data_IF_094785448907
#
_entry.id   IF_094785448907
#
_cell.length_a   1.000
_cell.length_b   1.000
_cell.length_c   1.000
_cell.angle_alpha   90.00
_cell.angle_beta   90.00
_cell.angle_gamma   90.00
#
_symmetry.space_group_name_H-M   'P 1'
#
loop_
_entity.id
_entity.type
_entity.pdbx_description
1 polymer ?
#
# COMPACT_ATOMS: atom_id res chain seq x y z
N UNK A 1 -22.69 24.28 4.55
CA UNK A 1 -22.96 23.19 5.75
C UNK A 1 -21.91 22.28 6.12
N UNK A 2 -21.53 22.04 6.85
CA UNK A 2 -20.17 21.41 7.78
C UNK A 2 -20.71 19.69 7.92
N UNK A 3 -19.45 18.84 7.55
CA UNK A 3 -19.40 18.03 7.33
C UNK A 3 -18.01 16.95 7.71
N UNK A 4 -17.83 15.82 7.83
CA UNK A 4 -16.60 15.08 8.23
C UNK A 4 -16.07 14.20 7.50
N UNK A 5 -14.48 13.93 7.00
CA UNK A 5 -14.17 12.80 6.65
C UNK A 5 -13.23 11.79 6.99
N UNK A 6 -12.88 10.59 7.87
CA UNK A 6 -12.24 9.99 8.09
C UNK A 6 -11.21 8.89 7.09
N UNK A 7 -10.13 9.64 7.08
CA UNK A 7 -9.59 8.16 6.34
C UNK A 7 -8.37 7.42 7.48
N UNK A 8 -8.26 6.72 6.83
CA UNK A 8 -7.21 5.79 7.47
C UNK A 8 -6.11 4.64 6.54
N UNK A 9 -4.78 4.26 6.69
CA UNK A 9 -4.20 3.23 6.08
C UNK A 9 -4.25 1.88 6.48
N UNK A 10 -3.05 0.98 6.07
CA UNK A 10 -3.38 -0.38 6.00
C UNK A 10 -4.40 -1.28 7.48
N UNK A 11 -5.27 -1.65 6.83
CA UNK A 11 -6.11 -2.59 8.01
C UNK A 11 -5.80 -4.29 7.81
N UNK A 12 -5.04 -4.92 8.36
CA UNK A 12 -4.52 -6.63 8.01
C UNK A 12 -5.04 -7.28 8.89
N UNK A 13 -6.51 -7.55 8.95
CA UNK A 13 -6.86 -7.96 10.48
C UNK A 13 -6.24 -9.72 10.36
N UNK A 14 -5.14 -10.54 10.77
CA UNK A 14 -4.81 -11.44 10.24
C UNK A 14 -5.40 -12.47 11.25
N UNK A 15 -5.73 -13.51 10.93
CA UNK A 15 -6.17 -14.81 11.57
C UNK A 15 -5.16 -15.04 12.05
N UNK A 16 -4.59 -15.51 13.49
CA UNK A 16 -3.89 -16.46 14.02
C UNK A 16 -4.49 -17.15 15.09
N UNK A 17 -4.24 -18.44 14.88
CA UNK A 17 -4.80 -19.46 15.86
C UNK A 17 -3.13 -19.25 16.94
N UNK A 18 -2.62 -19.09 17.18
CA UNK A 18 -1.25 -18.70 18.33
C UNK A 18 -1.79 -17.48 18.96
N UNK A 19 -2.29 -16.36 18.23
CA UNK A 19 -2.01 -15.44 18.99
C UNK A 19 -3.78 -14.76 18.29
N UNK A 20 -5.05 -15.56 19.29
CA UNK A 20 -6.29 -15.13 18.73
C UNK A 20 -6.72 -13.42 19.61
N UNK A 21 -5.93 -12.50 19.14
CA UNK A 21 -6.26 -11.23 19.47
C UNK A 21 -7.84 -11.22 19.24
N UNK A 22 -8.56 -11.17 20.94
CA UNK A 22 -9.74 -10.57 21.10
C UNK A 22 -9.57 -9.35 20.01
N UNK A 23 -10.37 -9.36 19.13
CA UNK A 23 -10.66 -7.92 18.08
C UNK A 23 -11.20 -7.21 18.46
N UNK A 24 -12.16 -7.48 19.82
CA UNK A 24 -12.95 -6.59 20.47
C UNK A 24 -12.26 -5.27 21.12
N UNK A 25 -10.87 -4.98 21.53
CA UNK A 25 -10.14 -4.50 22.02
C UNK A 25 -8.94 -4.09 21.55
N UNK A 26 -9.05 -4.08 20.19
CA UNK A 26 -7.80 -3.57 19.32
C UNK A 26 -7.63 -2.02 19.40
N UNK A 27 -8.83 -1.27 18.86
CA UNK A 27 -9.00 0.02 18.92
C UNK A 27 -9.92 0.39 20.10
N UNK A 28 -9.13 1.49 20.93
CA UNK A 28 -9.34 1.99 22.20
C UNK A 28 -10.57 2.60 22.03
N UNK A 29 -11.31 3.18 23.29
CA UNK A 29 -12.77 3.89 22.95
C UNK A 29 -12.51 5.29 22.15
N UNK A 30 -11.19 5.82 22.71
CA UNK A 30 -11.12 7.54 22.10
C UNK A 30 -10.94 6.73 20.48
N UNK A 31 -10.42 5.95 19.69
CA UNK A 31 -10.26 6.06 18.25
C UNK A 31 -11.60 5.74 17.68
N UNK A 32 -12.47 4.81 18.51
CA UNK A 32 -13.89 4.44 18.30
C UNK A 32 -14.62 5.69 17.95
N UNK A 33 -15.04 6.35 19.31
CA UNK A 33 -15.36 7.42 19.59
C UNK A 33 -15.36 8.72 18.48
N UNK A 34 -13.68 8.44 17.86
CA UNK A 34 -13.13 9.65 17.06
C UNK A 34 -13.66 9.30 15.61
N UNK A 35 -13.58 8.00 15.23
CA UNK A 35 -14.11 7.90 13.90
C UNK A 35 -15.44 8.16 13.87
N UNK A 36 -16.23 7.55 14.74
CA UNK A 36 -17.88 7.82 14.72
C UNK A 36 -18.48 8.96 14.63
N UNK A 37 -17.75 9.94 15.22
CA UNK A 37 -17.83 11.63 15.10
C UNK A 37 -17.51 11.89 13.48
N UNK A 38 -17.31 11.30 12.48
CA UNK A 38 -17.35 11.63 11.00
C UNK A 38 -18.39 10.89 10.27
N UNK A 39 -18.93 11.48 9.25
CA UNK A 39 -19.42 11.52 8.35
C UNK A 39 -19.78 10.22 7.36
N UNK A 40 -18.53 10.49 7.31
CA UNK A 40 -18.02 9.07 6.17
C UNK A 40 -16.81 8.79 6.75
N UNK A 41 -16.19 7.61 6.67
CA UNK A 41 -14.73 6.95 6.82
C UNK A 41 -14.58 5.97 5.90
N UNK A 42 -12.96 5.88 5.56
CA UNK A 42 -13.00 4.93 4.48
C UNK A 42 -11.05 4.41 4.94
N UNK A 43 -11.15 3.11 4.95
CA UNK A 43 -9.70 2.43 5.13
C UNK A 43 -9.49 1.16 4.51
N UNK A 44 -8.01 1.47 4.02
CA UNK A 44 -7.53 -0.11 3.24
C UNK A 44 -7.84 -1.31 3.54
N UNK A 45 -8.79 -2.47 3.19
CA UNK A 45 -8.65 -3.65 3.84
C UNK A 45 -8.03 -4.96 3.18
N UNK A 46 -6.64 -4.93 3.82
CA UNK A 46 -5.53 -5.81 2.94
C UNK A 46 -5.47 -7.22 3.43
N UNK A 47 -6.82 -7.90 4.17
CA UNK A 47 -6.97 -9.52 4.83
C UNK A 47 -8.07 -9.95 3.96
N UNK A 48 -8.51 -10.43 3.01
CA UNK A 48 -9.42 -11.22 2.64
C UNK A 48 -9.83 -11.82 3.74
N UNK A 49 -11.22 -12.07 4.02
CA UNK A 49 -11.76 -13.37 4.40
C UNK A 49 -12.50 -14.25 3.48
N UNK A 50 -11.66 -15.32 4.09
CA UNK A 50 -12.24 -16.63 3.31
C UNK A 50 -12.56 -17.73 4.59
N UNK A 51 -13.11 -18.53 4.09
CA UNK A 51 -13.68 -19.93 5.00
C UNK A 51 -12.79 -21.22 3.62
N UNK A 52 -12.01 -20.77 2.23
CA UNK A 52 -11.27 -21.53 2.43
C UNK A 52 -9.76 -21.07 2.86
N UNK A 53 -8.84 -22.58 2.65
CA UNK A 53 -7.67 -23.01 3.03
C UNK A 53 -7.28 -23.02 1.75
N UNK A 54 -7.52 -22.65 0.53
CA UNK A 54 -7.09 -22.98 -0.72
C UNK A 54 -6.20 -21.39 -1.55
N UNK A 55 -5.28 -21.09 -1.06
CA UNK A 55 -4.18 -19.89 -2.16
C UNK A 55 -4.51 -19.65 -3.60
N UNK A 56 -4.82 -18.47 -4.12
CA UNK A 56 -3.80 -18.97 -5.76
C UNK A 56 -2.02 -18.91 -5.84
N UNK A 57 -2.17 -19.10 -7.25
CA UNK A 57 -0.28 -19.29 -7.36
C UNK A 57 0.05 -17.83 -7.52
N UNK A 58 0.84 -17.06 -6.10
CA UNK A 58 1.32 -16.40 -6.00
C UNK A 58 2.77 -16.30 -5.71
N UNK A 59 3.40 -15.47 -5.57
CA UNK A 59 4.99 -14.84 -4.68
C UNK A 59 5.13 -14.18 -3.47
N UNK A 60 5.38 -14.29 -2.62
CA UNK A 60 5.21 -13.64 -1.34
C UNK A 60 4.06 -14.29 0.05
N UNK A 61 4.19 -13.27 1.03
CA UNK A 61 3.00 -13.65 1.81
C UNK A 61 1.52 -14.32 1.80
N UNK A 62 0.64 -14.90 2.02
CA UNK A 62 -0.80 -15.44 1.78
C UNK A 62 -1.34 -14.61 3.28
N UNK A 63 -2.44 -13.83 2.88
CA UNK A 63 -3.30 -12.89 4.47
C UNK A 63 -4.57 -13.70 4.29
N UNK A 64 -5.06 -13.89 5.38
CA UNK A 64 -6.40 -14.47 5.75
C UNK A 64 -7.15 -13.71 6.97
N UNK A 65 -8.17 -12.99 6.75
CA UNK A 65 -8.43 -12.08 7.58
C UNK A 65 -9.07 -12.65 8.75
N UNK A 66 -9.54 -11.94 9.73
CA UNK A 66 -10.34 -12.88 10.82
C UNK A 66 -11.45 -12.80 10.42
N UNK A 67 -12.13 -13.18 10.52
CA UNK A 67 -14.23 -13.55 10.18
C UNK A 67 -15.10 -12.26 10.83
N UNK A 68 -14.63 -11.91 12.38
CA UNK A 68 -15.50 -11.17 12.92
C UNK A 68 -14.69 -9.46 12.73
N UNK A 69 -13.63 -9.62 11.77
CA UNK A 69 -12.88 -8.22 11.59
C UNK A 69 -14.49 -7.08 10.85
N UNK A 70 -15.05 -7.72 10.01
CA UNK A 70 -16.33 -7.03 9.12
C UNK A 70 -17.00 -6.49 10.40
N UNK A 71 -17.57 -7.46 11.90
CA UNK A 71 -18.09 -6.50 12.80
C UNK A 71 -17.18 -5.68 13.75
N UNK A 72 -16.60 -6.16 13.52
CA UNK A 72 -15.53 -5.29 14.58
C UNK A 72 -15.15 -3.96 14.05
N UNK A 73 -15.16 -3.57 12.81
CA UNK A 73 -14.96 -2.61 11.61
C UNK A 73 -16.43 -1.66 12.03
N UNK A 74 -17.46 -2.41 12.19
CA UNK A 74 -18.71 -1.49 12.32
C UNK A 74 -19.27 -1.02 13.46
N UNK A 75 -18.30 -2.11 14.25
CA UNK A 75 -18.77 -1.09 15.89
C UNK A 75 -17.81 -0.30 16.22
N UNK A 76 -16.84 0.33 15.50
CA UNK A 76 -15.92 0.92 15.25
C UNK A 76 -16.38 2.36 14.83
N UNK A 77 -17.40 2.21 13.94
CA UNK A 77 -17.92 3.46 12.79
C UNK A 77 -17.43 3.60 11.61
N UNK A 78 -16.71 2.66 11.03
CA UNK A 78 -16.06 2.50 9.67
C UNK A 78 -17.35 2.64 8.78
N UNK A 79 -17.37 2.90 7.85
CA UNK A 79 -18.29 2.71 6.41
C UNK A 79 -18.18 2.38 5.31
N UNK A 80 -16.81 2.75 4.96
CA UNK A 80 -16.42 2.22 3.37
C UNK A 80 -15.09 1.38 3.95
N UNK A 81 -14.35 0.50 3.12
CA UNK A 81 -13.51 -0.36 2.99
C UNK A 81 -13.17 -0.35 1.85
N UNK A 82 -11.71 -0.08 1.26
CA UNK A 82 -11.08 -0.60 -0.16
C UNK A 82 -10.43 -1.73 -0.08
N UNK A 83 -11.00 -2.45 -0.87
CA UNK A 83 -10.45 -3.97 -1.30
C UNK A 83 -9.57 -3.78 -2.35
N UNK A 84 -9.36 -2.89 -3.41
CA UNK A 84 -8.39 -2.58 -4.52
C UNK A 84 -7.16 -3.04 -3.67
N UNK A 85 -6.61 -3.60 -2.94
CA UNK A 85 -4.66 -4.40 -2.87
C UNK A 85 -4.30 -5.41 -3.25
N UNK A 86 -3.05 -5.37 -2.89
CA UNK A 86 -2.00 -6.39 -3.68
C UNK A 86 -2.64 -8.06 -2.57
N UNK A 87 -3.45 -7.93 -1.66
CA UNK A 87 -3.63 -9.13 -0.94
C UNK A 87 -5.30 -9.93 -0.89
N UNK A 88 -6.14 -8.77 -1.45
CA UNK A 88 -7.43 -8.69 -1.62
C UNK A 88 -7.50 -10.76 -3.02
N UNK A 89 -7.08 -10.74 -3.53
CA UNK A 89 -6.81 -12.03 -4.23
C UNK A 89 -6.40 -13.26 -3.66
N UNK A 90 -5.73 -13.49 -3.22
CA UNK A 90 -4.97 -14.25 -1.99
C UNK A 90 -5.43 -15.75 -2.00
N UNK A 91 -7.21 -16.00 -1.69
CA UNK A 91 -7.83 -16.65 -1.76
C UNK A 91 -8.79 -16.46 -3.50
N UNK A 92 -8.23 -15.93 -4.09
CA UNK A 92 -9.42 -15.74 -5.18
C UNK A 92 -10.68 -14.91 -5.33
N UNK A 93 -11.61 -15.29 -6.15
CA UNK A 93 -12.67 -15.12 -6.73
C UNK A 93 -13.91 -14.91 -4.93
N UNK A 94 -13.85 -16.77 -4.45
CA UNK A 94 -14.43 -17.08 -3.24
C UNK A 94 -14.06 -16.32 -2.17
N UNK A 95 -12.62 -15.79 -1.82
CA UNK A 95 -12.22 -14.81 -0.79
C UNK A 95 -12.65 -13.62 -0.87
N UNK A 96 -12.53 -12.65 -1.79
CA UNK A 96 -13.30 -11.76 -2.52
C UNK A 96 -14.75 -11.74 -2.21
N UNK A 97 -15.67 -12.23 -2.95
CA UNK A 97 -17.16 -12.87 -2.82
C UNK A 97 -17.56 -12.80 -0.98
N UNK A 98 -16.85 -13.68 -0.61
CA UNK A 98 -17.32 -13.74 1.26
C UNK A 98 -16.23 -12.59 1.68
N UNK A 99 -15.48 -11.74 1.47
CA UNK A 99 -15.54 -10.51 1.95
C UNK A 99 -16.22 -9.26 2.14
N UNK A 100 -16.63 -9.28 0.60
CA UNK A 100 -17.93 -8.28 0.08
C UNK A 100 -19.08 -8.90 0.67
N UNK A 101 -19.50 -9.87 0.83
CA UNK A 101 -20.56 -10.23 1.76
C UNK A 101 -21.09 -9.94 2.89
N UNK A 102 -19.30 -10.56 3.60
CA UNK A 102 -19.24 -9.87 4.79
C UNK A 102 -19.39 -8.16 5.28
N UNK A 103 -18.66 -7.63 4.89
CA UNK A 103 -18.62 -6.32 5.04
C UNK A 103 -19.87 -5.42 4.92
N UNK A 104 -20.93 -5.89 3.31
CA UNK A 104 -21.99 -6.00 3.17
C UNK A 104 -22.76 -5.79 4.37
N UNK A 105 -22.80 -7.46 5.19
CA UNK A 105 -23.60 -7.80 6.26
C UNK A 105 -23.82 -6.91 7.44
N UNK A 106 -22.72 -6.38 7.55
CA UNK A 106 -22.06 -5.71 8.29
C UNK A 106 -22.55 -4.05 8.27
N UNK A 107 -23.00 -3.43 7.46
CA UNK A 107 -23.46 -2.46 6.70
C UNK A 107 -22.35 -1.70 6.32
N UNK A 108 -20.73 -1.90 6.00
CA UNK A 108 -20.28 -1.42 5.63
C UNK A 108 -19.91 -1.10 4.03
N UNK A 109 -19.65 -0.24 3.44
CA UNK A 109 -19.83 -0.39 2.02
C UNK A 109 -18.00 -0.75 1.27
N UNK A 110 -18.26 -1.78 -0.02
CA UNK A 110 -16.85 -1.84 -0.25
C UNK A 110 -16.27 -1.36 -2.08
N UNK A 111 -15.56 -1.01 -1.85
CA UNK A 111 -14.90 -0.52 -3.35
C UNK A 111 -13.33 -1.42 -3.87
N UNK A 112 -13.53 -1.07 -5.19
CA UNK A 112 -11.83 -1.29 -5.99
C UNK A 112 -11.49 -3.29 -5.71
N UNK A 113 -12.73 -3.85 -5.91
CA UNK A 113 -12.61 -5.13 -5.55
C UNK A 113 -13.97 -5.93 -6.36
N UNK A 114 -14.13 -7.21 -7.11
CA UNK A 114 -15.44 -7.21 -7.79
C UNK A 114 -15.74 -9.19 -8.58
N UNK A 115 -16.74 -9.39 -9.16
CA UNK A 115 -16.68 -10.41 -9.76
C UNK A 115 -16.52 -10.73 -11.06
N UNK A 116 -15.51 -9.51 -11.59
CA UNK A 116 -15.35 -9.25 -12.75
C UNK A 116 -14.63 -7.26 -12.92
N UNK A 117 -14.19 -7.23 -14.06
CA UNK A 117 -13.49 -5.77 -14.09
C UNK A 117 -14.60 -4.33 -13.83
N UNK A 118 -15.44 -4.74 -14.81
CA UNK A 118 -16.25 -4.08 -14.35
C UNK A 118 -16.91 -3.53 -13.06
N UNK A 119 -17.31 -4.74 -12.31
CA UNK A 119 -18.13 -4.81 -10.94
C UNK A 119 -16.45 -3.87 -10.57
N UNK A 120 -15.71 -4.48 -10.44
CA UNK A 120 -14.29 -3.92 -9.29
C UNK A 120 -13.96 -2.46 -9.77
N UNK A 121 -14.51 -2.12 -11.09
CA UNK A 121 -13.70 -0.65 -11.13
C UNK A 121 -14.98 0.61 -10.52
N UNK A 122 -16.24 -0.52 -9.91
CA UNK A 122 -17.76 0.85 -9.85
C UNK A 122 -17.26 1.62 -8.45
N UNK A 123 -17.43 3.05 -9.14
CA UNK A 123 -17.18 4.09 -8.12
C UNK A 123 -18.65 3.45 -6.83
N UNK A 124 -17.97 4.12 -5.76
CA UNK A 124 -19.23 4.19 -4.46
C UNK A 124 -20.01 5.74 -4.55
N UNK A 125 -21.24 5.89 -4.46
CA UNK A 125 -21.77 7.19 -4.77
C UNK A 125 -23.26 7.11 -3.23
N UNK A 126 -22.47 7.82 -2.19
CA UNK A 126 -23.22 8.42 -1.14
C UNK A 126 -23.89 9.80 -0.99
N UNK A 127 -24.96 9.27 -1.24
CA UNK A 127 -26.07 10.95 -1.27
C UNK A 127 -26.35 11.50 0.86
N UNK A 128 -25.58 12.55 1.17
CA UNK A 128 -26.20 12.95 2.40
C UNK A 128 -26.04 14.40 2.40
N UNK A 129 -26.95 15.11 2.91
CA UNK A 129 -26.99 16.47 3.23
C UNK A 129 -26.91 17.20 1.88
N UNK A 130 -27.82 16.98 0.67
CA UNK A 130 -27.52 17.34 -0.55
C UNK A 130 -26.10 17.51 -1.37
N UNK A 131 -25.32 16.54 -0.53
CA UNK A 131 -23.93 16.54 -1.54
C UNK A 131 -24.20 14.86 -1.64
N UNK A 132 -23.29 14.91 -2.71
CA UNK A 132 -22.99 13.75 -3.46
C UNK A 132 -21.58 13.24 -3.68
N UNK A 133 -21.22 12.61 -2.38
CA UNK A 133 -19.55 11.83 -2.49
C UNK A 133 -19.53 10.72 -3.48
N UNK A 134 -18.12 10.99 -4.19
CA UNK A 134 -17.90 9.63 -5.01
C UNK A 134 -16.69 9.21 -4.06
N UNK A 135 -16.80 7.96 -4.08
CA UNK A 135 -15.35 6.99 -3.93
C UNK A 135 -14.95 6.00 -4.87
N UNK A 136 -13.76 6.38 -4.97
CA UNK A 136 -12.80 5.29 -5.95
C UNK A 136 -11.48 4.40 -5.62
N UNK A 137 -11.38 3.20 -5.55
CA UNK A 137 -10.52 2.53 -4.87
C UNK A 137 -9.58 1.39 -6.28
N UNK A 138 -8.48 1.64 -6.05
CA UNK A 138 -7.95 0.71 -6.83
C UNK A 138 -6.27 0.54 -6.78
N UNK A 139 -5.64 -0.45 -7.13
CA UNK A 139 -4.30 -0.50 -6.90
C UNK A 139 -3.33 -0.97 -8.29
N UNK A 140 -1.95 -0.91 -8.05
CA UNK A 140 -1.48 -1.38 -9.31
C UNK A 140 -1.36 -2.57 -9.22
N UNK A 141 -1.25 -2.96 -10.54
CA UNK A 141 -1.41 -4.39 -11.18
C UNK A 141 -0.49 -5.34 -10.76
N UNK A 142 -1.38 -6.30 -9.68
CA UNK A 142 0.09 -7.23 -9.51
C UNK A 142 -0.99 -8.62 -9.27
N UNK A 143 -0.79 -9.53 -8.54
CA UNK A 143 -1.91 -10.71 -8.37
C UNK A 143 -3.29 -10.79 -8.16
N UNK A 144 -3.95 -11.07 -8.81
CA UNK A 144 -5.28 -10.99 -8.10
C UNK A 144 -6.21 -9.51 -8.76
N UNK A 145 -5.70 -9.52 -9.82
CA UNK A 145 -6.31 -8.28 -10.87
C UNK A 145 -7.57 -9.19 -11.58
N UNK A 146 -8.34 -8.26 -11.32
CA UNK A 146 -9.80 -8.42 -12.31
C UNK A 146 -9.73 -8.60 -13.57
N UNK A 147 -10.41 -9.46 -14.44
CA UNK A 147 -10.24 -9.19 -15.60
C UNK A 147 -11.93 -9.20 -16.39
N UNK A 148 -11.74 -8.66 -17.36
CA UNK A 148 -13.23 -9.13 -18.27
C UNK A 148 -14.24 -10.81 -17.72
N UNK A 149 -13.48 -11.38 -17.59
CA UNK A 149 -14.40 -12.48 -16.95
C UNK A 149 -13.96 -13.76 -15.88
N UNK A 150 -13.41 -12.82 -14.74
CA UNK A 150 -12.48 -13.07 -13.77
C UNK A 150 -12.93 -12.01 -12.40
N UNK A 151 -13.22 -12.44 -11.48
CA UNK A 151 -13.14 -11.56 -10.56
C UNK A 151 -11.99 -11.03 -9.84
N UNK A 152 -11.76 -9.69 -9.29
CA UNK A 152 -10.39 -9.37 -8.94
C UNK A 152 -10.63 -8.12 -8.18
N UNK A 153 -8.90 -7.03 -7.91
CA UNK A 153 -9.19 -6.11 -7.75
C UNK A 153 -8.66 -4.84 -9.21
N UNK A 154 -9.58 -4.06 -9.08
CA UNK A 154 -9.66 -2.91 -9.90
C UNK A 154 -7.91 -2.63 -10.34
N UNK A 155 -7.37 -2.87 -11.21
CA UNK A 155 -5.65 -2.39 -11.42
C UNK A 155 -6.05 -2.01 -13.13
N UNK A 156 -6.58 -0.77 -13.10
CA UNK A 156 -6.34 0.19 -14.16
C UNK A 156 -5.41 0.84 -15.04
N UNK A 157 -5.46 0.76 -15.88
CA UNK A 157 -3.86 1.48 -17.03
C UNK A 157 -4.15 2.91 -16.68
N UNK A 158 -2.94 3.73 -16.45
CA UNK A 158 -3.26 4.89 -16.08
C UNK A 158 -4.07 5.79 -17.03
N UNK A 159 -3.92 5.68 -18.06
CA UNK A 159 -5.14 6.26 -19.16
C UNK A 159 -6.15 6.29 -19.06
N UNK A 160 -6.76 5.04 -18.72
CA UNK A 160 -7.71 4.83 -18.41
C UNK A 160 -8.20 5.02 -16.92
N UNK A 161 -7.36 4.80 -16.29
CA UNK A 161 -8.11 5.69 -14.48
C UNK A 161 -8.19 6.91 -14.37
N UNK A 162 -7.54 7.84 -15.64
CA UNK A 162 -7.52 9.30 -15.64
C UNK A 162 -8.99 9.40 -16.01
N UNK A 163 -9.24 8.52 -16.89
CA UNK A 163 -10.86 9.03 -17.69
C UNK A 163 -12.11 7.97 -17.02
N UNK A 164 -11.82 6.98 -16.03
CA UNK A 164 -12.28 6.82 -15.16
C UNK A 164 -12.80 8.04 -13.64
N UNK A 165 -11.66 8.53 -13.44
CA UNK A 165 -11.53 9.49 -12.14
C UNK A 165 -12.52 10.40 -13.04
N UNK A 166 -12.21 11.24 -13.90
CA UNK A 166 -13.03 12.18 -14.66
C UNK A 166 -14.84 11.78 -14.80
N UNK A 167 -14.83 10.55 -15.28
CA UNK A 167 -15.97 9.94 -15.27
C UNK A 167 -16.59 10.09 -14.02
N UNK A 168 -16.23 9.75 -12.60
CA UNK A 168 -16.69 9.56 -11.59
C UNK A 168 -17.17 11.08 -11.09
N UNK A 169 -15.73 11.96 -11.33
CA UNK A 169 -16.03 13.60 -10.71
C UNK A 169 -17.48 14.29 -11.68
N UNK A 170 -17.94 13.33 -12.55
CA UNK A 170 -19.10 14.85 -13.11
C UNK A 170 -20.48 14.17 -13.01
N UNK A 171 -19.82 12.92 -11.90
CA UNK A 171 -21.34 12.61 -11.57
C UNK A 171 -21.72 12.31 -9.75
N UNK A 172 -20.26 13.36 -9.62
CA UNK A 172 -20.65 13.51 -7.93
C UNK A 172 -19.95 15.15 -7.57
N UNK A 173 -20.58 15.87 -6.16
CA UNK A 173 -19.83 17.07 -5.84
C UNK A 173 -17.97 16.83 -5.07
N UNK A 174 -18.47 15.65 -4.64
CA UNK A 174 -16.99 15.43 -4.05
C UNK A 174 -16.27 13.67 -4.37
N UNK A 175 -14.96 14.23 -4.42
CA UNK A 175 -14.53 12.86 -5.32
C UNK A 175 -13.33 12.37 -4.00
N UNK A 176 -13.57 11.25 -3.58
CA UNK A 176 -12.40 11.13 -2.75
C UNK A 176 -11.80 9.63 -3.36
N UNK A 177 -10.18 9.76 -3.18
CA UNK A 177 -9.87 8.44 -4.09
C UNK A 177 -9.02 7.84 -3.84
N UNK A 178 -8.38 6.40 -3.06
CA UNK A 178 -7.53 5.65 -2.49
C UNK A 178 -7.30 4.43 -3.47
N UNK A 179 -5.63 4.67 -3.14
CA UNK A 179 -4.71 4.16 -4.20
C UNK A 179 -3.76 2.81 -3.65
N UNK A 180 -3.13 1.84 -3.65
CA UNK A 180 -3.24 0.75 -3.09
C UNK A 180 -1.62 0.52 -4.32
N UNK A 181 -0.49 1.57 -3.82
CA UNK A 181 0.89 1.36 -4.90
C UNK A 181 1.39 2.21 -4.13
N UNK A 182 2.64 1.75 -3.65
CA UNK A 182 4.22 2.35 -3.38
C UNK A 182 5.01 0.74 -3.43
N UNK A 183 6.23 1.69 -3.49
CA UNK A 183 7.32 0.52 -3.07
C UNK A 183 7.88 0.21 -1.24
N UNK A 184 7.34 -0.63 -0.77
CA UNK A 184 7.25 -0.74 0.25
C UNK A 184 8.79 -0.77 0.91
N UNK A 185 8.43 0.02 1.99
CA UNK A 185 9.99 0.67 3.00
C UNK A 185 10.83 1.56 1.78
N UNK A 186 10.13 2.72 1.56
CA UNK A 186 10.66 3.54 0.84
C UNK A 186 9.68 4.67 1.66
N UNK A 187 10.73 5.52 2.30
CA UNK A 187 9.46 6.99 3.09
C UNK A 187 8.93 8.27 1.92
N UNK A 188 9.36 7.89 0.80
CA UNK A 188 9.14 8.92 -0.25
C UNK A 188 8.23 8.36 -1.85
N UNK A 189 7.29 8.69 -2.37
CA UNK A 189 7.06 8.41 -3.26
C UNK A 189 8.28 8.52 -4.44
N UNK A 190 8.39 7.57 -6.13
CA UNK A 190 8.62 8.33 -6.91
C UNK A 190 8.42 9.35 -7.37
N UNK A 191 9.37 10.13 -8.22
CA UNK A 191 8.49 11.35 -8.94
C UNK A 191 7.49 11.04 -9.96
N UNK A 192 7.77 10.48 -10.66
CA UNK A 192 6.18 9.45 -11.47
C UNK A 192 5.38 9.06 -11.10
N UNK A 193 4.73 8.44 -9.35
CA UNK A 193 4.16 8.34 -8.49
C UNK A 193 3.78 9.39 -8.07
N UNK A 194 4.55 11.03 -8.15
CA UNK A 194 3.95 11.81 -7.50
C UNK A 194 2.98 12.60 -8.49
N UNK A 195 4.09 12.42 -10.01
CA UNK A 195 2.77 13.10 -10.86
C UNK A 195 1.81 12.25 -11.34
N UNK A 196 1.57 11.21 -11.06
CA UNK A 196 0.34 10.32 -10.65
C UNK A 196 -0.78 9.99 -9.98
N UNK A 197 -0.45 11.14 -8.55
CA UNK A 197 -0.91 11.16 -7.66
C UNK A 197 -1.82 12.80 -7.81
N UNK A 198 -0.79 13.77 -8.38
CA UNK A 198 -1.15 15.30 -8.81
C UNK A 198 -2.23 15.25 -10.03
N UNK A 199 -1.52 14.27 -11.52
CA UNK A 199 -3.05 13.90 -12.10
C UNK A 199 -4.15 13.78 -11.47
N UNK A 200 -4.25 12.86 -10.57
CA UNK A 200 -5.56 12.36 -9.92
C UNK A 200 -6.88 13.39 -9.59
N UNK A 201 -5.28 14.46 -8.73
CA UNK A 201 -6.58 15.84 -8.39
C UNK A 201 -6.45 16.99 -9.32
N UNK A 202 -5.71 16.83 -10.33
CA UNK A 202 -6.31 17.62 -11.28
C UNK A 202 -7.21 16.98 -12.57
N UNK A 203 -7.87 15.65 -12.04
CA UNK A 203 -8.82 14.96 -12.85
C UNK A 203 -10.10 15.30 -12.25
N UNK A 204 -9.88 15.83 -10.88
CA UNK A 204 -10.99 16.36 -9.92
C UNK A 204 -11.32 15.59 -8.53
N UNK A 205 -9.93 14.46 -8.66
CA UNK A 205 -10.33 13.97 -6.64
C UNK A 205 -9.51 15.32 -5.88
N UNK A 206 -10.78 15.38 -4.57
CA UNK A 206 -10.80 15.77 -3.28
C UNK A 206 -9.37 15.53 -3.23
N UNK A 207 -9.13 14.77 -2.69
CA UNK A 207 -8.67 13.52 -1.74
C UNK A 207 -8.07 12.54 -2.63
N UNK A 208 -6.78 12.90 -1.95
CA UNK A 208 -5.94 10.82 -2.85
C UNK A 208 -5.40 10.30 -1.22
N UNK A 209 -5.66 9.23 -1.01
CA UNK A 209 -5.38 8.07 0.03
C UNK A 209 -4.27 7.31 -0.49
N UNK A 210 -3.04 7.38 -0.66
CA UNK A 210 -1.77 6.61 -0.36
C UNK A 210 -1.55 5.22 0.22
N UNK A 211 -1.67 3.74 -0.17
CA UNK A 211 -1.33 2.54 0.64
C UNK A 211 0.05 1.92 -0.05
N UNK A 212 0.16 0.65 0.80
CA UNK A 212 0.90 -0.40 -0.02
C UNK A 212 2.08 -0.07 0.99
N UNK A 213 2.76 0.92 1.22
CA UNK A 213 3.99 1.82 1.68
C UNK A 213 4.71 0.73 3.02
N UNK A 214 3.36 0.30 3.86
CA UNK A 214 3.62 -0.07 4.95
C UNK A 214 4.46 0.92 6.35
N UNK A 215 4.55 1.91 5.61
CA UNK A 215 5.43 3.08 6.49
C UNK A 215 4.81 4.50 6.41
N UNK A 216 4.21 5.85 7.03
CA UNK A 216 4.29 6.85 6.67
C UNK A 216 5.26 7.72 5.82
N UNK A 217 4.58 7.92 4.58
CA UNK A 217 5.09 8.91 3.30
C UNK A 217 4.60 10.56 4.10
N UNK A 218 5.22 10.92 2.87
CA UNK A 218 4.94 12.54 2.95
C UNK A 218 3.20 12.61 2.79
N UNK A 219 2.69 13.86 3.01
CA UNK A 219 1.84 14.49 2.03
C UNK A 219 1.63 16.03 1.51
N UNK A 220 0.89 16.36 0.87
CA UNK A 220 0.92 18.02 0.07
C UNK A 220 -0.50 18.32 -0.01
N UNK A 221 -1.03 19.75 0.02
CA UNK A 221 -1.54 20.05 -0.28
C UNK A 221 -1.33 20.39 -1.98
N UNK A 222 -2.14 19.61 -3.18
CA UNK A 222 -1.57 20.68 -4.37
C UNK A 222 -2.83 20.74 -4.82
N UNK A 223 -3.39 22.20 -5.56
CA UNK A 223 -3.74 22.86 -5.80
C UNK A 223 -5.45 22.90 -4.61
N UNK A 224 -6.10 22.56 -4.94
CA UNK A 224 -7.70 22.22 -4.32
C UNK A 224 -7.78 21.12 -3.46
N UNK A 225 -6.88 19.93 -3.88
CA UNK A 225 -6.68 18.99 -3.33
C UNK A 225 -5.76 18.74 -2.04
N UNK A 226 -6.29 17.22 -1.49
CA UNK A 226 -4.80 17.18 -0.72
C UNK A 226 -4.55 15.44 -1.09
N UNK A 227 -2.84 15.26 -0.75
CA UNK A 227 -2.32 13.88 -1.51
C UNK A 227 -1.58 13.57 0.01
N UNK A 228 -1.92 12.24 0.25
CA UNK A 228 -1.31 11.07 1.17
C UNK A 228 -0.60 10.62 0.27
N UNK A 229 0.70 10.28 0.63
CA UNK A 229 1.77 9.43 -0.70
C UNK A 229 1.46 7.82 -0.19
N UNK A 230 1.02 7.48 1.15
CA UNK A 230 1.42 6.23 2.20
C UNK A 230 1.09 6.90 3.19
N UNK A 231 -0.08 6.06 3.58
CA UNK A 231 -0.52 6.80 4.65
C UNK A 231 -0.02 5.54 6.07
N UNK A 232 0.99 4.09 5.57
CA UNK A 232 1.99 3.87 6.83
C UNK A 232 0.72 2.53 7.17
N UNK A 233 0.75 1.59 8.15
CA UNK A 233 -0.30 0.74 8.49
C UNK A 233 -1.20 1.10 9.82
N UNK A 234 -2.50 1.13 9.43
CA UNK A 234 -3.48 1.51 10.47
C UNK A 234 -3.78 0.31 11.61
N UNK A 235 -3.86 -0.81 11.40
CA UNK A 235 -3.33 -2.20 12.12
C UNK A 235 -2.19 -2.89 11.47
N UNK A 236 -1.64 -3.80 11.80
CA UNK A 236 -1.10 -4.94 11.51
C UNK A 236 -0.50 -5.80 12.80
N UNK A 237 -0.46 -7.09 12.47
CA UNK A 237 0.21 -7.84 13.32
C UNK A 237 1.70 -7.52 13.79
N UNK A 238 2.28 -7.39 15.02
CA UNK A 238 4.00 -7.36 14.49
C UNK A 238 4.63 -8.30 14.00
N UNK A 239 5.16 -8.23 12.78
CA UNK A 239 5.90 -9.26 12.49
C UNK A 239 7.46 -9.17 12.46
N UNK A 240 7.58 -10.35 12.73
CA UNK A 240 9.20 -10.70 13.10
C UNK A 240 10.34 -10.24 11.82
N UNK A 241 9.79 -10.27 10.81
CA UNK A 241 10.44 -10.11 9.63
C UNK A 241 10.68 -8.32 9.20
N UNK A 242 9.89 -7.39 10.08
CA UNK A 242 9.53 -6.27 9.77
C UNK A 242 10.57 -5.80 10.97
N UNK A 243 11.08 -6.01 12.00
CA UNK A 243 11.25 -5.71 12.97
C UNK A 243 12.99 -4.74 12.93
N UNK A 244 13.22 -5.23 11.59
CA UNK A 244 14.35 -4.49 11.26
C UNK A 244 14.30 -3.06 10.16
N UNK A 245 13.08 -2.68 10.01
CA UNK A 245 12.34 -1.68 9.35
C UNK A 245 12.21 -0.66 9.84
N UNK A 246 12.64 0.46 10.22
CA UNK A 246 12.21 1.61 11.09
C UNK A 246 10.66 2.11 10.54
N UNK A 247 9.87 2.19 11.41
CA UNK A 247 8.34 2.91 11.05
C UNK A 247 7.62 2.08 10.33
N UNK A 248 7.53 0.85 10.94
CA UNK A 248 6.75 0.02 10.56
C UNK A 248 5.58 -0.20 11.50
N UNK A 249 5.72 0.29 12.43
CA UNK A 249 4.36 0.13 14.06
C UNK A 249 3.71 1.11 13.83
N UNK A 250 3.98 2.30 13.00
CA UNK A 250 3.15 3.31 13.34
C UNK A 250 2.67 3.88 11.96
N UNK A 251 1.22 4.37 11.90
CA UNK A 251 1.13 5.02 10.55
C UNK A 251 -0.03 6.58 10.93
N UNK A 252 -0.65 6.83 9.81
CA UNK A 252 -1.30 8.37 9.96
C UNK A 252 -2.35 7.86 9.40
N UNK A 253 -3.38 8.44 10.13
CA UNK A 253 -4.93 8.94 9.84
C UNK A 253 -5.21 10.38 9.65
N UNK A 254 -6.04 10.58 8.63
CA UNK A 254 -6.94 12.06 8.64
C UNK A 254 -8.31 12.42 9.15
N UNK A 255 -8.49 13.67 9.25
CA UNK A 255 -10.05 13.78 9.73
C UNK A 255 -9.92 15.04 8.67
N UNK A 256 -11.06 15.10 7.83
CA UNK A 256 -11.20 16.52 6.96
C UNK A 256 -12.40 17.07 7.37
N UNK A 257 -12.55 18.10 7.77
CA UNK A 257 -13.82 19.22 7.74
C UNK A 257 -13.95 19.82 6.30
N UNK A 258 -15.00 19.35 5.98
CA UNK A 258 -15.93 20.11 4.38
C UNK A 258 -16.73 21.55 5.16
N UNK A 259 -16.76 22.02 4.13
CA UNK A 259 -17.70 23.37 4.04
C UNK A 259 -18.34 23.30 2.54
N UNK A 260 -19.64 22.56 2.86
CA UNK A 260 -20.34 22.32 1.72
C UNK A 260 -19.16 21.08 0.84
N UNK A 261 -18.90 21.40 -0.50
CA UNK A 261 -17.77 20.57 -1.29
C UNK A 261 -16.22 20.92 -1.07
N UNK A 262 -16.13 22.17 -0.65
CA UNK A 262 -14.65 22.65 -0.17
C UNK A 262 -14.58 22.08 1.06
N UNK A 263 -13.02 21.82 1.27
CA UNK A 263 -12.00 21.34 2.28
C UNK A 263 -11.81 22.91 3.30
N UNK A 264 -12.36 22.85 3.88
CA UNK A 264 -12.22 23.54 5.58
C UNK A 264 -10.91 23.68 6.23
N UNK A 265 -11.07 22.12 6.70
CA UNK A 265 -9.66 21.94 6.99
C UNK A 265 -9.14 20.71 7.17
N UNK A 266 -7.89 20.67 6.97
CA UNK A 266 -7.40 18.68 7.15
C UNK A 266 -6.71 19.06 8.86
N UNK A 267 -6.96 17.95 9.54
CA UNK A 267 -6.04 17.19 10.85
C UNK A 267 -5.56 15.62 10.53
N UNK A 268 -4.07 15.61 10.13
CA UNK A 268 -3.64 14.78 10.48
C UNK A 268 -2.82 14.11 12.04
N UNK A 269 -3.59 12.54 12.11
CA UNK A 269 -3.14 12.17 13.29
C UNK A 269 -2.31 10.70 13.21
N UNK A 270 -1.49 10.66 14.53
CA UNK A 270 -0.38 9.28 13.75
C UNK A 270 -1.31 8.14 15.17
N UNK A 271 -0.39 7.42 14.42
CA UNK A 271 -1.31 5.91 15.47
C UNK A 271 -0.19 5.32 15.56
N UNK A 272 -0.19 4.57 16.81
CA UNK A 272 0.87 3.54 17.01
C UNK A 272 0.34 2.33 17.49
N UNK A 273 0.49 1.05 16.83
CA UNK A 273 0.38 -0.50 17.25
C UNK A 273 1.17 -0.72 18.50
N UNK A 274 0.67 -0.98 19.64
CA UNK A 274 1.58 -1.35 20.68
C UNK A 274 1.25 -2.53 20.60
N UNK A 275 2.11 -3.15 21.45
CA UNK A 275 3.19 -4.77 21.67
C UNK A 275 2.00 -5.40 21.49
N UNK A 276 1.39 -5.19 22.80
CA UNK A 276 -0.63 -6.08 23.01
C UNK A 276 -1.42 -5.70 21.88
N UNK A 277 -1.27 -5.06 20.62
CA UNK A 277 -2.22 -4.68 19.46
C UNK A 277 -2.93 -3.73 19.87
N UNK A 278 -3.00 -2.89 20.92
CA UNK A 278 -3.91 -2.14 20.50
C UNK A 278 -3.31 -0.50 20.04
N UNK A 279 -4.20 -0.13 19.25
CA UNK A 279 -4.03 1.44 19.06
C UNK A 279 -4.15 2.79 19.69
N UNK A 280 -3.17 3.38 19.75
CA UNK A 280 -3.15 4.20 20.39
C UNK A 280 -3.20 5.91 19.32
N UNK A 281 -4.14 6.77 19.00
CA UNK A 281 -3.76 8.11 18.47
C UNK A 281 -3.52 9.10 18.86
N UNK A 282 -2.35 10.21 18.48
CA UNK A 282 -2.02 11.08 19.18
C UNK A 282 -1.80 11.05 20.57
N UNK A 283 -1.25 9.95 21.13
CA UNK A 283 0.32 9.46 22.34
C UNK A 283 1.11 10.84 22.30
N UNK A 284 1.86 10.87 23.67
CA UNK A 284 3.11 11.61 23.50
C UNK A 284 4.18 10.69 22.80
N UNK A 285 4.28 9.62 22.67
CA UNK A 285 5.08 8.53 22.07
C UNK A 285 4.72 9.08 20.25
N UNK A 286 3.81 9.10 19.77
CA UNK A 286 3.38 9.05 18.50
C UNK A 286 3.70 10.46 18.07
N UNK A 287 3.03 11.90 19.23
CA UNK A 287 3.45 13.08 18.66
C UNK A 287 5.18 13.35 19.15
N UNK A 288 6.29 12.86 19.34
CA UNK A 288 7.32 12.43 19.40
C UNK A 288 8.02 13.70 18.26
N UNK A 289 9.02 14.43 19.09
CA UNK A 289 10.00 15.30 18.10
C UNK A 289 10.12 14.41 17.04
N UNK A 290 10.79 12.89 17.59
CA UNK A 290 11.18 12.30 16.20
C UNK A 290 10.48 12.17 15.25
N UNK A 291 9.15 11.76 15.47
CA UNK A 291 8.11 11.68 14.34
C UNK A 291 7.92 12.72 13.70
N UNK A 292 8.08 13.83 14.65
CA UNK A 292 7.58 15.50 13.56
C UNK A 292 8.82 15.34 12.89
N UNK A 293 9.94 14.93 12.92
CA UNK A 293 11.37 15.63 11.97
C UNK A 293 11.07 14.67 10.96
N UNK A 294 10.53 13.08 11.34
CA UNK A 294 10.89 11.92 10.12
C UNK A 294 9.45 12.47 9.23
N UNK A 295 8.41 12.84 9.70
CA UNK A 295 7.39 13.36 8.55
C UNK A 295 7.92 14.88 8.00
N UNK A 296 8.76 15.39 8.45
CA UNK A 296 9.13 16.36 7.98
C UNK A 296 10.30 16.16 6.47
N UNK A 297 11.29 15.03 6.84
CA UNK A 297 12.22 14.47 5.95
C UNK A 297 11.24 13.99 5.19
N UNK A 298 10.32 13.33 4.92
CA UNK A 298 9.23 13.08 4.27
C UNK A 298 8.68 13.90 3.27
N UNK A 299 8.53 15.07 3.99
CA UNK A 299 7.38 15.72 3.17
C UNK A 299 8.05 17.09 2.37
N UNK A 300 8.73 17.50 2.63
CA UNK A 300 9.99 18.87 2.22
C UNK A 300 10.47 18.38 0.68
N UNK A 301 10.97 17.42 0.50
CA UNK A 301 11.45 17.01 -0.84
C UNK A 301 10.08 17.08 -1.97
N UNK A 302 8.60 16.64 -1.40
CA UNK A 302 8.06 16.74 -2.44
C UNK A 302 7.72 17.95 -3.31
N UNK A 303 8.47 19.21 -2.24
CA UNK A 303 8.26 20.69 -3.20
C UNK A 303 9.49 20.93 -4.30
N UNK A 304 10.54 20.52 -3.84
CA UNK A 304 11.49 20.27 -4.53
C UNK A 304 12.41 19.11 -5.39
N UNK A 305 11.66 19.07 -6.73
CA UNK A 305 11.90 17.90 -7.77
C UNK A 305 13.11 17.33 -7.58
N UNK A 306 14.54 18.63 -8.10
CA UNK A 306 15.74 17.83 -8.15
C UNK A 306 16.07 17.47 -6.61
N UNK A 307 15.49 17.16 -5.21
CA UNK A 307 16.13 16.46 -4.33
C UNK A 307 15.03 15.03 -4.31
N UNK A 308 14.10 15.87 -4.70
CA UNK A 308 13.34 14.19 -4.62
C UNK A 308 14.08 13.31 -5.33
N UNK A 309 13.83 13.93 -6.44
CA UNK A 309 14.67 12.73 -7.89
C UNK A 309 16.03 12.40 -7.19
N UNK A 310 17.04 13.14 -6.45
CA UNK A 310 18.19 12.73 -5.66
C UNK A 310 17.76 11.60 -4.59
N UNK A 311 16.74 12.01 -3.81
CA UNK A 311 16.80 10.80 -3.07
C UNK A 311 16.22 9.96 -3.75
N UNK A 312 15.53 9.22 -4.51
CA UNK A 312 14.96 8.72 -5.25
C UNK A 312 16.08 7.80 -5.87
N UNK A 313 16.72 8.04 -6.58
CA UNK A 313 17.85 7.97 -7.56
C UNK A 313 19.01 6.79 -6.02
N UNK A 314 19.34 7.71 -5.01
CA UNK A 314 19.66 6.96 -3.76
C UNK A 314 18.68 5.29 -2.74
N UNK A 315 17.35 5.82 -2.99
CA UNK A 315 17.08 4.71 -2.18
C UNK A 315 16.86 3.38 -3.28
N UNK A 316 16.51 4.33 -4.79
CA UNK A 316 16.40 2.87 -5.49
C UNK A 316 17.55 1.89 -6.14
N UNK A 317 18.85 2.64 -6.15
CA UNK A 317 19.78 2.01 -6.40
C UNK A 317 20.43 1.13 -4.93
N UNK A 318 19.98 1.04 -3.68
CA UNK A 318 20.34 0.60 -2.26
C UNK A 318 18.79 -0.87 -2.74
N UNK A 319 17.87 -0.49 -2.74
CA UNK A 319 16.66 -1.40 -2.75
C UNK A 319 17.22 -2.60 -3.91
N UNK A 320 17.54 -1.98 -5.01
CA UNK A 320 18.16 -2.69 -6.32
C UNK A 320 19.06 -3.50 -5.78
N UNK A 321 20.01 -3.47 -5.59
CA UNK A 321 21.45 -3.91 -4.74
C UNK A 321 21.23 -5.09 -3.61
N UNK A 322 20.43 -4.26 -2.64
CA UNK A 322 19.90 -5.66 -1.67
C UNK A 322 19.10 -6.45 -1.94
N UNK A 323 18.21 -5.98 -2.57
CA UNK A 323 17.04 -7.08 -3.44
C UNK A 323 16.58 -7.52 -4.54
N UNK A 324 16.72 -6.67 -5.70
CA UNK A 324 16.52 -6.90 -7.07
C UNK A 324 17.36 -7.86 -7.38
N UNK A 325 18.53 -7.32 -7.77
CA UNK A 325 19.53 -7.79 -8.13
C UNK A 325 19.61 -9.62 -8.25
N UNK A 326 18.94 -9.67 -6.77
CA UNK A 326 19.05 -11.15 -6.36
C UNK A 326 17.94 -11.76 -7.50
N UNK A 327 16.17 -11.33 -6.95
CA UNK A 327 15.03 -11.80 -7.86
C UNK A 327 15.24 -11.58 -9.13
N UNK A 328 16.04 -10.86 -9.71
CA UNK A 328 16.37 -10.73 -11.24
C UNK A 328 17.19 -12.08 -11.72
N UNK A 329 18.13 -12.24 -10.43
CA UNK A 329 19.32 -13.68 -10.97
C UNK A 329 20.52 -12.84 -11.54
N UNK A 330 20.65 -11.75 -11.07
CA UNK A 330 22.02 -11.15 -11.90
C UNK A 330 23.13 -10.76 -10.94
N UNK A 331 22.92 -11.74 -9.47
CA UNK A 331 24.03 -12.17 -9.17
C UNK A 331 24.57 -13.78 -9.26
N UNK A 332 24.86 -14.39 -10.35
CA UNK A 332 25.25 -15.46 -10.41
C UNK A 332 26.59 -15.74 -11.43
N UNK A 333 27.40 -14.71 -10.95
CA UNK A 333 29.06 -15.20 -11.69
C UNK A 333 29.85 -16.05 -10.74
N UNK A 334 29.20 -17.07 -10.00
CA UNK A 334 30.07 -17.60 -9.55
C UNK A 334 30.46 -19.23 -10.80
N UNK A 335 31.62 -19.91 -10.73
CA UNK A 335 31.37 -21.49 -11.21
C UNK A 335 30.50 -22.43 -10.67
N UNK A 336 30.61 -21.82 -9.49
CA UNK A 336 29.85 -22.47 -8.43
C UNK A 336 28.25 -22.54 -8.92
N UNK A 337 27.76 -21.74 -9.30
CA UNK A 337 26.43 -21.53 -9.41
C UNK A 337 25.94 -22.07 -11.14
N UNK A 338 26.82 -22.01 -11.67
CA UNK A 338 27.03 -22.77 -13.53
C UNK A 338 26.81 -24.07 -13.22
N UNK A 339 27.69 -24.70 -12.53
CA UNK A 339 27.92 -26.17 -11.89
C UNK A 339 26.49 -26.48 -11.10
N UNK A 340 25.97 -25.64 -10.46
CA UNK A 340 25.12 -26.31 -9.54
C UNK A 340 23.99 -26.07 -10.65
N UNK A 341 23.84 -25.57 -11.34
CA UNK A 341 22.82 -25.45 -12.44
C UNK A 341 22.83 -26.64 -13.44
N UNK A 342 23.80 -26.87 -13.85
CA UNK A 342 24.23 -28.37 -14.55
C UNK A 342 23.93 -28.96 -13.70
N UNK A 343 24.38 -29.92 -12.54
CA UNK A 343 23.95 -30.53 -11.63
C UNK A 343 22.49 -30.37 -11.41
N UNK A 344 21.82 -29.78 -11.61
CA UNK A 344 20.31 -29.94 -11.30
C UNK A 344 19.53 -30.01 -12.90
N UNK A 345 20.38 -30.06 -13.86
CA UNK A 345 19.54 -30.67 -15.33
C UNK A 345 20.08 -32.08 -15.38
N UNK A 346 21.25 -32.60 -14.64
CA UNK A 346 21.77 -34.21 -14.41
C UNK A 346 20.59 -34.80 -13.52
N UNK A 347 19.88 -33.89 -12.17
CA UNK A 347 19.13 -34.47 -11.64
C UNK A 347 17.67 -34.70 -11.90
N UNK A 348 17.25 -33.49 -13.03
CA UNK A 348 16.42 -33.80 -13.54
C UNK A 348 15.92 -34.86 -14.74
N UNK A 349 17.09 -35.61 -15.19
CA UNK A 349 16.77 -36.58 -15.64
C UNK A 349 16.93 -37.76 -15.43
N UNK A 350 17.09 -38.28 -13.66
CA UNK A 350 16.68 -39.08 -12.43
C UNK A 350 15.81 -39.30 -11.79
N UNK A 351 14.51 -38.21 -12.15
CA UNK A 351 13.18 -38.75 -11.66
C UNK A 351 12.60 -38.22 -10.45
N UNK A 352 13.63 -38.28 -9.43
CA UNK A 352 13.50 -37.88 -8.26
C UNK A 352 12.87 -36.90 -7.44
N UNK A 353 13.29 -35.91 -8.08
CA UNK A 353 13.23 -34.25 -7.41
C UNK A 353 12.26 -33.46 -8.39
N UNK A 354 11.43 -34.04 -9.73
CA UNK A 354 10.68 -33.21 -10.18
C UNK A 354 9.78 -32.32 -9.99
N UNK A 355 8.79 -32.61 -8.87
CA UNK A 355 7.91 -31.16 -8.43
C UNK A 355 8.53 -30.43 -7.28
N UNK A 356 9.80 -30.51 -6.52
CA UNK A 356 10.42 -29.46 -5.84
C UNK A 356 11.33 -29.08 -6.65
N UNK A 357 11.23 -29.00 -8.42
CA UNK A 357 12.19 -28.47 -9.28
C UNK A 357 11.49 -27.12 -9.44
N UNK A 358 9.84 -27.86 -10.03
CA UNK A 358 8.92 -27.27 -11.16
C UNK A 358 8.29 -25.95 -10.31
N UNK A 359 8.23 -26.11 -8.82
CA UNK A 359 7.64 -25.12 -8.08
C UNK A 359 8.80 -23.88 -8.17
N UNK A 360 9.96 -24.08 -7.67
CA UNK A 360 11.22 -23.23 -8.29
C UNK A 360 11.42 -22.65 -9.21
N UNK A 361 11.11 -23.15 -10.43
CA UNK A 361 11.55 -22.34 -11.76
C UNK A 361 10.21 -21.85 -11.92
N UNK A 362 9.31 -22.15 -11.57
CA UNK A 362 7.53 -21.45 -11.40
C UNK A 362 7.70 -19.96 -10.17
N UNK A 363 8.42 -20.29 -9.43
CA UNK A 363 8.61 -19.23 -8.25
C UNK A 363 9.20 -17.84 -8.94
N UNK A 364 10.61 -18.38 -9.58
CA UNK A 364 11.26 -17.46 -9.86
C UNK A 364 11.04 -16.61 -11.22
N UNK A 365 10.05 -17.58 -12.06
CA UNK A 365 9.04 -16.80 -12.95
C UNK A 365 7.90 -15.82 -12.34
N UNK A 366 7.11 -16.08 -11.23
CA UNK A 366 6.50 -15.46 -10.84
C UNK A 366 6.87 -14.40 -10.50
N UNK A 367 7.76 -14.10 -9.12
CA UNK A 367 8.75 -13.08 -9.01
C UNK A 367 9.11 -12.11 -10.19
N UNK A 368 9.89 -12.43 -10.99
CA UNK A 368 9.91 -11.92 -12.44
C UNK A 368 8.51 -11.10 -12.59
N UNK A 369 7.48 -11.79 -13.23
CA UNK A 369 6.31 -11.22 -13.63
C UNK A 369 6.20 -10.39 -12.62
N UNK A 370 5.80 -10.45 -11.38
CA UNK A 370 6.02 -9.31 -10.84
C UNK A 370 6.47 -8.18 -10.63
N UNK A 371 7.78 -7.99 -10.08
CA UNK A 371 8.86 -6.94 -10.56
C UNK A 371 8.29 -6.20 -12.06
N UNK A 372 8.04 -7.00 -13.10
CA UNK A 372 8.34 -6.41 -14.52
C UNK A 372 6.38 -5.98 -14.40
N UNK A 373 5.62 -6.23 -13.85
CA UNK A 373 4.17 -5.97 -13.99
C UNK A 373 3.82 -5.27 -12.94
N UNK A 374 4.30 -5.17 -11.58
CA UNK A 374 3.69 -3.83 -10.82
C UNK A 374 4.84 -2.74 -11.05
N UNK A 375 3.98 -1.59 -11.26
CA UNK A 375 4.79 0.11 -11.36
C UNK A 375 5.51 0.15 -10.15
N UNK A 376 5.62 0.28 -8.76
CA UNK A 376 6.41 0.37 -7.62
C UNK A 376 7.78 -0.23 -7.97
N UNK A 377 8.08 -1.83 -8.70
CA UNK A 377 9.26 -2.53 -8.51
C UNK A 377 9.79 -2.21 -9.71
N UNK A 378 8.97 -1.91 -10.84
CA UNK A 378 9.45 -1.39 -11.82
C UNK A 378 10.21 -0.05 -11.99
N UNK A 379 9.94 1.13 -11.20
CA UNK A 379 10.23 2.26 -10.97
C UNK A 379 11.49 2.44 -10.55
N UNK A 380 11.82 1.39 -9.34
CA UNK A 380 12.58 1.24 -8.74
C UNK A 380 13.70 0.55 -9.47
N UNK A 381 13.63 -0.25 -10.03
CA UNK A 381 14.53 -1.08 -10.70
C UNK A 381 14.93 -0.29 -12.03
N UNK A 382 13.93 0.10 -12.71
CA UNK A 382 14.39 1.14 -14.08
C UNK A 382 15.30 2.61 -13.54
N UNK A 383 14.81 2.76 -12.48
CA UNK A 383 15.83 4.11 -11.80
C UNK A 383 16.55 3.89 -11.32
N UNK A 384 17.44 2.78 -10.50
CA UNK A 384 18.24 2.48 -10.66
C UNK A 384 19.08 2.15 -11.76
N UNK A 385 18.89 1.18 -12.79
CA UNK A 385 19.54 0.70 -14.07
C UNK A 385 19.97 2.01 -14.79
N UNK A 386 18.51 2.85 -14.71
CA UNK A 386 19.27 3.94 -15.72
C UNK A 386 20.25 4.88 -15.08
N UNK A 387 20.80 5.19 -13.91
CA UNK A 387 21.61 5.36 -13.53
C UNK A 387 22.68 5.25 -13.27
N UNK A 388 22.70 3.55 -13.50
CA UNK A 388 24.23 2.93 -12.96
C UNK A 388 24.43 2.63 -14.79
N UNK A 389 23.58 2.68 -15.47
CA UNK A 389 24.38 2.87 -17.13
C UNK A 389 24.88 4.10 -17.26
N UNK A 390 24.56 5.27 -17.08
CA UNK A 390 24.24 6.45 -17.32
C UNK A 390 23.52 6.90 -18.22
N UNK A 391 22.47 6.27 -18.58
CA UNK A 391 20.94 6.73 -19.32
C UNK A 391 20.33 8.14 -18.74
N UNK A 392 20.44 7.68 -17.02
CA UNK A 392 19.79 8.94 -16.64
C UNK A 392 21.17 9.76 -15.88
N UNK A 393 20.84 10.70 -15.84
CA UNK A 393 21.99 11.66 -14.84
C UNK A 393 22.24 11.51 -13.58
N UNK A 394 23.33 10.87 -13.00
CA UNK A 394 22.82 11.05 -11.25
C UNK A 394 22.69 11.92 -10.83
N UNK A 395 21.91 12.28 -10.06
CA UNK A 395 21.37 13.22 -9.32
C UNK A 395 21.86 12.98 -7.42
N UNK A 396 22.18 12.04 -7.19
CA UNK A 396 22.26 11.89 -6.04
C UNK A 396 23.62 12.65 -5.31
N UNK A 397 23.96 13.19 -4.05
CA UNK A 397 24.59 14.01 -3.85
C UNK A 397 24.69 13.78 -2.33
N UNK A 398 25.53 14.41 -1.23
CA UNK A 398 26.05 13.98 0.17
C UNK A 398 25.28 13.97 1.02
N UNK A 399 23.99 15.15 0.87
CA UNK A 399 22.94 15.87 1.73
C UNK A 399 22.21 14.45 1.99
N UNK A 400 21.80 14.49 0.27
CA UNK A 400 20.69 13.42 -0.05
C UNK A 400 20.76 11.78 0.66
N UNK A 401 22.44 11.31 0.21
CA UNK A 401 22.52 10.59 0.84
C UNK A 401 22.59 10.33 2.12
N UNK A 402 23.16 11.38 2.99
CA UNK A 402 22.95 11.61 4.60
C UNK A 402 21.09 11.20 5.38
N UNK A 403 20.52 11.87 3.77
CA UNK A 403 18.75 12.03 4.85
C UNK A 403 19.14 10.33 4.62
N UNK A 404 19.16 9.56 3.10
CA UNK A 404 18.55 8.35 3.17
C UNK A 404 19.14 7.43 3.99
N UNK A 405 20.59 7.78 4.64
CA UNK A 405 20.96 6.60 5.67
C UNK A 405 20.08 6.89 7.12
N UNK A 406 19.42 8.22 7.23
CA UNK A 406 18.35 8.19 8.61
C UNK A 406 17.64 7.41 8.04
N UNK A 407 16.61 7.73 7.30
CA UNK A 407 15.30 7.55 7.17
C UNK A 407 15.29 5.80 6.59
N UNK A 408 16.57 5.29 5.72
CA UNK A 408 16.05 3.68 5.17
C UNK A 408 17.34 3.03 6.25
N UNK A 409 18.09 3.43 7.33
CA UNK A 409 18.94 2.30 8.02
C UNK A 409 19.59 1.44 7.79
N UNK A 410 18.79 0.26 7.19
CA UNK A 410 18.52 -1.23 6.78
C UNK A 410 19.01 -1.12 5.71
N UNK A 411 18.95 -0.16 5.12
CA UNK A 411 20.19 -0.42 3.65
C UNK A 411 21.37 0.09 3.54
N UNK A 412 21.97 0.14 4.63
CA UNK A 412 23.49 0.70 4.66
C UNK A 412 24.28 -0.81 5.08
N UNK A 413 25.42 -0.60 3.92
CA UNK A 413 26.08 -2.19 3.83
C UNK A 413 27.18 -1.85 4.88
N UNK A 414 27.56 -3.32 5.44
CA UNK A 414 28.65 -3.80 6.18
C UNK A 414 29.76 -2.67 6.21
N UNK A 415 30.19 -2.39 4.73
CA UNK A 415 31.28 -1.42 4.37
C UNK A 415 30.71 -0.31 4.75
N UNK A 416 29.75 0.61 4.91
CA UNK A 416 29.28 1.76 4.79
C UNK A 416 29.31 2.46 5.90
N UNK A 417 29.44 1.48 7.21
CA UNK A 417 29.16 1.26 8.90
C UNK A 417 30.22 1.42 9.25
N UNK A 418 31.55 1.19 8.21
CA UNK A 418 32.55 1.60 9.32
C UNK A 418 33.51 2.64 8.19
N UNK A 419 33.03 3.03 7.60
CA UNK A 419 33.24 4.94 6.44
C UNK A 419 32.40 6.03 7.59
#
# INVERSE_FOLDING_TARGET
>A
MKWKFFGAGDFMPLSSPHNPILWDEILLPKIKDFISSHDFSLIDFEAPISSSEKHTVKIGPFLKGAANSAMFLKNHGVKCVNLANNHMGDFGISGISETIKMMNSSNIHTIGAGSNYDSASEPLFVEFNEIKLGVLGFAERQFGSATNNNGGVYTPSIPELLRKIKTTKDNCDVLITTIHSAQEWIPWPSPQRQDIFKSIVDHGASIVLGHHSHMPQGYEKYKDGYIFYGMGSFWTPHYKSWKNRSNYDWGLSCSITFENTSIDSVSIHQHEINTDGTIELDSPITNSESRKKYLTLCTEPLTKQNELESIWHESSIRIFTQEYEKMLGWRTNSLLTILSELFKVFIKKTGLFKQKVQSRFQNRLLSRWLLLNCFSHHDVITTALGVLSNEISDKRNEETSKIVNIMMPWTITKKQKER
#
